data_IF_993979755269
#
_entry.id   IF_993979755269
#
_cell.length_a   1.000
_cell.length_b   1.000
_cell.length_c   1.000
_cell.angle_alpha   90.00
_cell.angle_beta   90.00
_cell.angle_gamma   90.00
#
_symmetry.space_group_name_H-M   'P 1'
#
loop_
_entity.id
_entity.type
_entity.pdbx_description
1 polymer ?
#
# COMPACT_ATOMS: atom_id res chain seq x y z
N UNK A 1 -14.11 -23.81 22.76
CA UNK A 1 -12.52 -24.73 23.54
C UNK A 1 -11.48 -22.71 23.37
N UNK A 2 -11.24 -22.47 24.36
CA UNK A 2 -10.60 -21.13 24.79
C UNK A 2 -9.41 -21.63 24.36
N UNK A 3 -9.03 -20.75 23.38
CA UNK A 3 -7.51 -20.85 22.90
C UNK A 3 -6.57 -19.18 22.79
N UNK A 4 -5.63 -19.54 23.40
CA UNK A 4 -4.41 -18.10 23.54
C UNK A 4 -3.79 -17.95 22.41
N UNK A 5 -3.80 -16.51 22.17
CA UNK A 5 -3.01 -16.19 20.77
C UNK A 5 -1.19 -16.09 21.28
N UNK A 6 0.01 -16.87 20.55
CA UNK A 6 1.09 -16.79 20.26
C UNK A 6 1.34 -14.84 20.83
N UNK A 7 0.97 -14.00 19.95
CA UNK A 7 1.28 -13.05 20.60
C UNK A 7 0.71 -12.70 22.24
N UNK A 8 0.15 -12.99 22.64
CA UNK A 8 -0.48 -12.96 24.18
C UNK A 8 0.67 -13.88 25.42
N UNK A 9 1.13 -15.00 24.37
CA UNK A 9 2.30 -15.37 25.40
C UNK A 9 3.07 -14.68 25.60
N UNK A 10 3.62 -14.49 24.08
CA UNK A 10 4.95 -13.27 24.11
C UNK A 10 4.89 -12.27 25.07
N UNK A 11 3.59 -11.60 24.96
CA UNK A 11 3.10 -10.47 26.21
C UNK A 11 3.18 -10.32 27.20
N UNK A 12 2.91 -11.84 28.08
CA UNK A 12 2.47 -11.53 29.27
C UNK A 12 3.51 -12.66 29.91
N UNK A 13 4.40 -13.39 28.85
CA UNK A 13 4.91 -14.28 29.20
C UNK A 13 6.09 -14.83 30.49
N UNK A 14 5.46 -13.75 31.25
CA UNK A 14 6.03 -13.66 33.05
C UNK A 14 5.05 -14.14 34.14
N UNK A 15 3.98 -14.08 33.66
CA UNK A 15 2.47 -14.01 34.37
C UNK A 15 2.14 -15.66 33.91
N UNK A 16 2.72 -16.49 32.89
CA UNK A 16 2.24 -17.40 32.45
C UNK A 16 3.23 -18.42 32.59
N UNK A 17 4.28 -18.49 33.22
CA UNK A 17 5.11 -19.37 33.76
C UNK A 17 4.84 -20.56 34.60
N UNK A 18 4.68 -21.78 34.13
CA UNK A 18 4.20 -22.60 34.74
C UNK A 18 2.74 -23.31 34.72
N UNK A 19 1.99 -21.98 33.99
CA UNK A 19 0.49 -22.37 33.31
C UNK A 19 0.04 -23.53 32.63
N UNK A 20 -1.26 -23.98 32.32
CA UNK A 20 -1.26 -24.99 30.98
C UNK A 20 -1.86 -23.82 30.23
N UNK A 21 -1.84 -23.90 29.26
CA UNK A 21 -2.67 -23.18 28.11
C UNK A 21 -3.23 -23.93 26.72
N UNK A 22 -3.63 -23.56 25.76
CA UNK A 22 -4.32 -24.43 24.44
C UNK A 22 -3.59 -23.00 23.38
N UNK A 23 -3.13 -23.66 22.74
CA UNK A 23 -2.46 -22.82 21.32
C UNK A 23 -2.88 -23.65 20.20
N UNK A 24 -3.46 -22.88 19.12
CA UNK A 24 -4.03 -23.73 17.87
C UNK A 24 -2.97 -22.58 16.80
N UNK A 25 -2.22 -23.80 15.79
CA UNK A 25 -1.65 -22.71 15.03
C UNK A 25 -0.97 -23.96 13.64
N UNK A 26 -0.15 -23.70 12.60
CA UNK A 26 0.50 -24.18 11.57
C UNK A 26 2.17 -24.95 12.06
N UNK A 27 2.28 -26.13 11.99
CA UNK A 27 3.51 -26.04 11.86
C UNK A 27 4.60 -25.56 10.76
N UNK A 28 5.37 -24.94 10.95
CA UNK A 28 6.51 -24.27 10.72
C UNK A 28 7.75 -25.22 10.44
N UNK A 29 7.81 -26.18 11.23
CA UNK A 29 8.89 -26.89 11.33
C UNK A 29 8.92 -28.40 12.46
N UNK A 30 8.62 -29.62 12.40
CA UNK A 30 8.91 -30.53 12.98
C UNK A 30 10.00 -31.39 13.32
N UNK A 31 11.01 -31.26 14.25
CA UNK A 31 11.76 -32.15 14.27
C UNK A 31 12.11 -33.27 15.05
N UNK A 32 12.27 -34.56 14.86
CA UNK A 32 11.76 -35.76 16.13
C UNK A 32 13.41 -36.54 16.38
N UNK A 33 13.16 -36.31 17.38
CA UNK A 33 14.62 -37.17 18.07
C UNK A 33 14.72 -38.27 18.11
N UNK A 34 13.54 -38.96 18.23
CA UNK A 34 13.14 -40.31 18.59
C UNK A 34 12.35 -40.21 20.02
N UNK A 35 12.63 -39.86 20.89
CA UNK A 35 12.43 -40.02 22.32
C UNK A 35 11.64 -38.33 22.57
N UNK A 36 11.66 -37.44 22.02
CA UNK A 36 11.51 -35.75 22.42
C UNK A 36 11.40 -35.31 20.56
N UNK A 37 11.10 -34.44 20.90
CA UNK A 37 11.29 -33.65 19.24
C UNK A 37 10.38 -32.13 19.84
N UNK A 38 10.90 -31.26 18.70
CA UNK A 38 10.39 -29.27 18.60
C UNK A 38 9.30 -29.32 17.58
N UNK A 39 8.37 -28.55 17.81
CA UNK A 39 7.39 -27.79 16.67
C UNK A 39 7.29 -26.70 16.83
N UNK A 40 7.96 -25.81 15.52
CA UNK A 40 8.19 -24.25 16.13
C UNK A 40 6.18 -24.16 15.29
N UNK A 41 5.70 -23.21 15.75
CA UNK A 41 4.21 -23.32 15.74
C UNK A 41 3.94 -21.89 15.82
N UNK A 42 3.02 -22.02 14.45
CA UNK A 42 3.08 -20.24 14.20
C UNK A 42 0.99 -20.10 13.81
N UNK A 43 0.22 -19.02 14.25
CA UNK A 43 -1.02 -18.61 14.39
C UNK A 43 -1.05 -17.90 13.63
N UNK A 44 -0.50 -17.08 13.20
CA UNK A 44 -0.50 -15.80 12.46
C UNK A 44 -0.80 -14.62 13.36
N UNK A 45 -1.15 -15.08 14.61
CA UNK A 45 -1.03 -13.65 15.46
C UNK A 45 0.38 -12.57 15.70
N UNK A 46 1.42 -13.28 15.39
CA UNK A 46 2.97 -12.71 15.38
C UNK A 46 3.37 -13.16 14.46
N UNK A 47 4.92 -11.96 13.84
CA UNK A 47 5.84 -12.81 13.01
C UNK A 47 6.66 -13.98 13.75
N UNK A 48 6.96 -13.98 14.64
CA UNK A 48 7.96 -15.14 15.61
C UNK A 48 6.96 -16.42 15.73
N UNK A 49 7.35 -17.17 15.82
CA UNK A 49 7.25 -18.44 16.21
C UNK A 49 6.89 -19.34 17.37
N UNK A 50 6.21 -20.08 17.62
CA UNK A 50 6.49 -20.39 19.71
C UNK A 50 7.22 -21.82 19.09
N UNK A 51 8.16 -22.11 20.21
CA UNK A 51 8.64 -23.59 20.13
C UNK A 51 7.28 -24.43 21.22
N UNK A 52 7.43 -25.76 20.53
CA UNK A 52 6.56 -26.30 21.18
C UNK A 52 7.75 -27.94 21.93
N UNK A 53 7.99 -28.35 22.67
CA UNK A 53 8.81 -29.50 23.08
C UNK A 53 7.75 -30.96 22.99
N UNK A 54 7.45 -31.73 22.21
CA UNK A 54 6.78 -33.13 22.55
C UNK A 54 7.90 -34.16 23.47
N UNK A 55 7.41 -35.03 24.10
CA UNK A 55 7.84 -35.89 24.55
C UNK A 55 7.10 -37.83 24.65
N UNK A 56 8.01 -38.43 23.70
CA UNK A 56 7.21 -39.28 23.60
C UNK A 56 6.50 -40.67 24.65
N UNK A 57 7.25 -39.95 26.21
CA UNK A 57 6.22 -40.43 27.13
C UNK A 57 5.64 -40.32 28.03
N UNK A 58 5.49 -38.50 27.14
CA UNK A 58 4.12 -38.35 27.72
C UNK A 58 2.71 -38.24 26.40
N UNK A 59 3.12 -38.27 25.27
CA UNK A 59 1.75 -38.02 24.41
C UNK A 59 1.92 -39.25 23.68
N UNK A 60 0.77 -40.20 23.73
CA UNK A 60 0.46 -41.93 23.68
C UNK A 60 0.52 -41.58 21.79
N UNK A 61 0.46 -40.35 20.93
CA UNK A 61 0.16 -40.23 19.48
C UNK A 61 1.84 -39.39 19.29
N UNK A 62 2.91 -39.72 20.03
CA UNK A 62 3.74 -38.99 19.50
C UNK A 62 4.38 -39.45 17.96
N UNK A 63 4.71 -40.33 17.49
CA UNK A 63 4.77 -40.76 16.18
C UNK A 63 3.45 -40.24 15.30
N UNK A 64 2.50 -40.42 15.14
CA UNK A 64 2.40 -39.53 14.53
C UNK A 64 2.01 -37.89 14.57
N UNK A 65 2.68 -37.75 15.18
CA UNK A 65 2.91 -35.91 15.66
C UNK A 65 4.24 -35.44 14.97
N UNK A 66 4.96 -36.62 15.36
CA UNK A 66 6.64 -36.59 14.51
C UNK A 66 6.60 -36.87 12.91
N UNK A 67 5.73 -37.71 12.74
CA UNK A 67 5.29 -38.11 11.61
C UNK A 67 4.49 -36.93 10.22
N UNK A 68 3.64 -36.02 11.01
CA UNK A 68 3.21 -34.81 10.60
C UNK A 68 4.24 -33.80 9.32
N UNK A 69 3.76 -33.74 7.91
CA UNK A 69 4.22 -32.64 7.14
C UNK A 69 3.89 -31.05 7.96
N UNK A 70 5.35 -30.46 7.60
CA UNK A 70 5.13 -28.95 7.37
C UNK A 70 3.60 -28.40 6.86
N UNK A 71 3.02 -27.36 7.86
CA UNK A 71 1.88 -26.71 7.11
C UNK A 71 0.49 -27.40 7.81
N UNK A 72 0.96 -28.50 8.91
CA UNK A 72 -0.34 -29.46 9.17
C UNK A 72 -0.68 -28.18 10.61
N UNK A 73 -2.27 -28.22 10.95
CA UNK A 73 -3.19 -28.07 11.24
C UNK A 73 -3.19 -28.38 12.99
N UNK A 74 -2.06 -27.93 14.43
CA UNK A 74 -2.08 -28.92 15.21
C UNK A 74 -3.12 -27.74 16.38
N UNK A 75 -3.56 -28.85 17.49
CA UNK A 75 -4.19 -27.78 18.77
C UNK A 75 -2.68 -28.63 19.87
N UNK A 76 -2.53 -27.67 20.40
CA UNK A 76 -1.21 -27.77 21.50
C UNK A 76 -1.77 -27.35 22.88
N UNK A 77 -1.88 -28.42 23.73
CA UNK A 77 -1.89 -28.12 25.19
C UNK A 77 -1.17 -28.90 26.07
N UNK A 78 -0.21 -27.18 26.83
CA UNK A 78 0.72 -27.86 27.86
C UNK A 78 0.94 -26.63 28.70
N UNK A 79 2.54 -26.77 29.57
CA UNK A 79 2.29 -25.82 30.14
C UNK A 79 3.94 -24.68 29.61
N UNK A 80 3.21 -23.05 30.21
CA UNK A 80 4.43 -22.51 29.59
C UNK A 80 5.59 -22.49 30.51
N UNK A 81 7.02 -22.65 29.59
CA UNK A 81 8.02 -22.84 30.45
C UNK A 81 9.27 -21.70 30.09
N UNK A 82 9.55 -20.49 30.77
CA UNK A 82 10.43 -20.20 30.41
C UNK A 82 11.95 -20.08 30.12
N UNK A 83 12.31 -20.07 29.00
CA UNK A 83 13.84 -20.56 28.43
C UNK A 83 14.74 -18.71 28.14
N UNK A 84 15.01 -18.22 29.52
CA UNK A 84 15.53 -16.83 29.17
C UNK A 84 17.16 -17.00 29.10
N UNK A 85 17.66 -18.15 28.82
CA UNK A 85 19.03 -18.76 28.50
C UNK A 85 19.17 -18.72 27.04
N UNK A 86 18.12 -19.76 26.28
CA UNK A 86 17.43 -19.71 25.06
C UNK A 86 17.76 -18.76 24.18
N UNK A 87 17.68 -19.43 22.72
CA UNK A 87 17.30 -18.57 21.81
C UNK A 87 15.78 -17.96 21.90
N UNK A 88 14.53 -18.38 21.60
CA UNK A 88 13.31 -18.32 22.35
C UNK A 88 12.88 -17.84 23.52
N UNK A 89 12.45 -17.06 23.98
CA UNK A 89 11.83 -16.30 25.81
C UNK A 89 11.30 -17.91 26.37
N UNK A 90 10.44 -18.07 25.71
CA UNK A 90 10.16 -19.53 26.41
C UNK A 90 9.05 -20.75 25.29
N UNK A 91 8.97 -21.94 25.70
CA UNK A 91 8.38 -22.57 24.60
C UNK A 91 7.40 -23.36 25.65
N UNK A 92 6.42 -24.29 25.06
CA UNK A 92 5.39 -25.25 25.63
C UNK A 92 5.70 -26.67 25.89
N UNK A 93 5.38 -27.18 27.35
CA UNK A 93 6.02 -28.27 26.92
C UNK A 93 4.47 -28.97 26.85
N UNK A 94 4.26 -29.90 25.96
CA UNK A 94 3.09 -30.49 25.61
C UNK A 94 2.60 -31.15 26.25
N UNK A 95 1.39 -31.14 26.64
CA UNK A 95 1.24 -32.35 27.39
C UNK A 95 -0.22 -33.13 26.66
N UNK A 96 -0.65 -32.52 25.50
CA UNK A 96 -0.99 -33.33 24.09
C UNK A 96 -1.44 -32.41 23.31
N UNK A 97 -0.87 -32.90 22.47
CA UNK A 97 -0.94 -32.86 20.68
C UNK A 97 -2.04 -32.85 19.76
N UNK A 98 -3.40 -32.56 19.18
CA UNK A 98 -4.14 -33.36 18.27
C UNK A 98 -3.92 -32.93 17.06
N UNK A 99 -3.92 -33.56 15.96
CA UNK A 99 -4.18 -33.00 14.36
C UNK A 99 -5.02 -32.61 14.18
N UNK A 100 -5.64 -31.80 13.91
CA UNK A 100 -6.77 -30.81 13.34
C UNK A 100 -6.79 -30.67 11.91
N UNK A 101 -6.05 -30.73 11.20
CA UNK A 101 -5.57 -30.68 9.47
C UNK A 101 -4.45 -31.53 9.34
N UNK A 102 -4.12 -32.10 8.39
CA UNK A 102 -2.97 -32.87 8.15
C UNK A 102 -2.01 -31.99 6.82
N UNK A 103 -1.51 -32.41 7.04
CA UNK A 103 -1.17 -31.53 5.60
C UNK A 103 -0.07 -33.36 4.44
N UNK A 104 -0.16 -32.60 3.39
CA UNK A 104 0.13 -33.67 2.35
C UNK A 104 1.53 -33.58 2.10
N UNK A 105 2.39 -34.50 1.51
CA UNK A 105 3.96 -34.48 1.22
C UNK A 105 4.39 -33.75 0.27
N UNK A 106 3.73 -33.70 -0.80
CA UNK A 106 3.65 -32.73 -1.77
C UNK A 106 3.07 -30.74 -1.89
N UNK A 107 3.20 -30.75 -0.22
CA UNK A 107 2.92 -29.15 0.01
C UNK A 107 4.05 -28.37 -0.39
N UNK A 108 3.86 -27.12 -1.26
CA UNK A 108 5.19 -26.72 -1.68
C UNK A 108 6.00 -25.92 -0.79
N UNK A 109 5.36 -25.18 -0.10
CA UNK A 109 6.74 -24.80 1.21
C UNK A 109 6.87 -25.43 1.98
N UNK A 110 8.15 -26.14 1.17
CA UNK A 110 8.85 -27.00 2.25
C UNK A 110 9.79 -26.42 2.72
N UNK A 111 10.68 -26.93 3.88
CA UNK A 111 11.57 -26.21 4.78
C UNK A 111 12.92 -25.73 3.87
N UNK A 112 13.08 -24.86 2.95
CA UNK A 112 14.30 -24.47 1.52
C UNK A 112 13.71 -22.98 0.93
N UNK A 113 14.74 -22.47 0.50
CA UNK A 113 14.61 -20.91 -0.12
C UNK A 113 13.60 -21.10 -0.86
N UNK A 114 12.51 -20.38 -1.40
CA UNK A 114 11.52 -20.41 -2.30
C UNK A 114 11.91 -18.93 -3.10
N UNK A 115 12.42 -18.67 -4.66
CA UNK A 115 12.34 -17.42 -4.84
C UNK A 115 10.49 -16.87 -4.86
N UNK A 116 10.51 -15.53 -5.21
CA UNK A 116 9.70 -14.68 -5.09
C UNK A 116 9.03 -14.93 -6.25
N UNK A 117 9.56 -15.42 -7.72
CA UNK A 117 8.90 -15.69 -8.68
C UNK A 117 8.25 -17.19 -8.62
N UNK A 118 8.62 -18.01 -8.07
CA UNK A 118 8.15 -19.16 -7.82
C UNK A 118 6.31 -18.87 -6.75
N UNK A 119 6.94 -18.14 -5.90
CA UNK A 119 5.76 -17.87 -4.65
C UNK A 119 4.66 -16.91 -5.87
N UNK A 120 4.92 -16.77 -6.63
CA UNK A 120 4.08 -15.64 -7.52
C UNK A 120 3.09 -16.76 -7.99
N UNK A 121 3.62 -18.58 -8.13
CA UNK A 121 2.66 -19.08 -9.39
C UNK A 121 1.73 -19.72 -8.26
N UNK A 122 1.89 -19.62 -6.87
CA UNK A 122 1.46 -20.21 -5.70
C UNK A 122 0.90 -18.75 -4.81
N UNK A 123 0.20 -18.20 -4.68
CA UNK A 123 0.13 -17.04 -4.36
C UNK A 123 -0.67 -17.10 -3.11
N UNK A 124 -1.89 -18.10 -3.12
CA UNK A 124 -2.74 -18.38 -1.81
C UNK A 124 -2.34 -19.16 -0.97
N UNK A 125 -0.67 -19.59 -1.36
CA UNK A 125 -0.20 -19.94 -0.21
C UNK A 125 1.13 -19.37 0.38
N UNK A 126 1.24 -18.45 -0.01
CA UNK A 126 2.89 -17.08 0.11
C UNK A 126 2.43 -16.36 1.31
N UNK A 127 1.57 -16.50 1.90
CA UNK A 127 1.57 -15.86 3.01
C UNK A 127 1.59 -16.07 4.43
N UNK A 128 2.16 -17.90 3.99
CA UNK A 128 2.62 -19.04 5.06
C UNK A 128 4.32 -18.48 5.09
N UNK A 129 4.59 -17.86 3.85
CA UNK A 129 5.80 -17.58 4.70
C UNK A 129 6.17 -16.52 4.96
N UNK A 130 7.77 -16.10 5.72
CA UNK A 130 8.39 -15.05 6.12
C UNK A 130 8.40 -13.86 5.32
N UNK A 131 8.53 -13.91 4.42
CA UNK A 131 8.51 -12.22 3.39
C UNK A 131 7.27 -11.71 3.64
N UNK A 132 5.97 -12.38 3.02
CA UNK A 132 4.71 -12.56 2.93
C UNK A 132 4.26 -11.99 4.13
N UNK A 133 4.32 -12.68 4.98
CA UNK A 133 3.72 -12.65 6.34
C UNK A 133 4.18 -11.75 7.06
N UNK A 134 5.38 -10.98 6.76
CA UNK A 134 6.38 -9.79 7.57
C UNK A 134 5.18 -8.49 6.48
N UNK A 135 5.24 -8.55 4.93
CA UNK A 135 4.55 -7.29 3.72
C UNK A 135 3.51 -7.11 4.35
N UNK A 136 2.23 -8.69 4.46
CA UNK A 136 0.69 -7.96 4.78
C UNK A 136 0.63 -8.13 6.50
N UNK A 137 1.33 -7.90 7.58
CA UNK A 137 1.60 -7.56 8.76
C UNK A 137 2.16 -5.91 8.55
N UNK A 138 2.74 -5.66 7.89
CA UNK A 138 3.24 -3.89 8.01
C UNK A 138 2.05 -3.78 7.42
N UNK A 139 1.93 -3.95 6.20
CA UNK A 139 0.57 -4.26 5.32
C UNK A 139 -0.58 -3.17 6.45
N UNK A 140 -1.02 -4.10 7.31
CA UNK A 140 -2.15 -3.88 8.25
C UNK A 140 -1.63 -3.10 8.84
N UNK A 141 -0.91 -2.53 9.56
CA UNK A 141 -0.29 -1.81 10.73
C UNK A 141 -0.41 0.03 9.80
N UNK A 142 0.55 -0.31 8.41
CA UNK A 142 -0.02 0.68 8.25
C UNK A 142 -1.07 1.47 7.73
N UNK A 143 -2.25 0.48 7.03
CA UNK A 143 -3.54 0.97 7.15
C UNK A 143 -4.27 1.57 7.95
N UNK A 144 -4.12 1.05 9.11
CA UNK A 144 -4.76 1.31 10.52
C UNK A 144 -4.07 2.72 10.74
N UNK A 145 -2.31 2.83 11.22
CA UNK A 145 -1.42 3.94 11.11
C UNK A 145 -2.55 5.41 10.41
N UNK A 146 -2.64 5.25 8.65
CA UNK A 146 -2.98 6.02 7.81
C UNK A 146 -5.11 6.49 8.57
N UNK A 147 -5.54 5.51 8.86
CA UNK A 147 -7.18 6.29 9.29
C UNK A 147 -6.49 6.69 10.79
N UNK A 148 -5.64 6.21 12.30
CA UNK A 148 -5.27 7.27 12.90
C UNK A 148 -4.73 8.57 12.90
N UNK A 149 -3.94 8.29 11.27
CA UNK A 149 -3.20 9.84 11.55
C UNK A 149 -4.83 10.74 11.52
N UNK A 150 -5.76 10.78 10.21
CA UNK A 150 -6.64 11.67 9.72
C UNK A 150 -7.56 11.31 10.78
N UNK A 151 -8.31 10.58 11.28
CA UNK A 151 -9.12 10.76 12.57
C UNK A 151 -8.32 11.28 13.46
N UNK A 152 -7.49 11.20 14.10
CA UNK A 152 -7.09 11.90 15.16
C UNK A 152 -6.85 13.74 14.80
N UNK A 153 -6.65 13.96 13.68
CA UNK A 153 -6.92 15.51 13.14
C UNK A 153 -8.52 15.93 12.55
N UNK A 154 -9.39 15.29 13.11
CA UNK A 154 -10.75 15.76 12.98
C UNK A 154 -11.13 15.40 11.68
N UNK A 155 -9.87 14.47 10.76
CA UNK A 155 -10.94 14.42 9.18
C UNK A 155 -11.91 13.49 9.04
N UNK A 156 -12.60 13.54 7.96
CA UNK A 156 -14.00 12.40 7.66
C UNK A 156 -13.61 11.81 7.21
N UNK A 157 -13.51 10.21 7.04
CA UNK A 157 -13.62 9.57 6.17
C UNK A 157 -14.98 9.32 5.38
N UNK A 158 -14.61 9.76 3.92
CA UNK A 158 -15.83 9.15 3.17
C UNK A 158 -15.51 8.30 1.70
N UNK A 159 -17.08 8.04 1.74
CA UNK A 159 -17.09 6.92 0.42
C UNK A 159 -16.98 7.60 -0.89
N UNK A 160 -16.34 7.19 -1.77
CA UNK A 160 -16.62 7.71 -3.17
C UNK A 160 -16.70 6.60 -4.27
N UNK A 161 -17.74 7.01 -5.12
CA UNK A 161 -17.88 5.85 -6.20
C UNK A 161 -17.06 4.89 -7.11
N UNK A 162 -17.16 3.59 -6.38
CA UNK A 162 -15.89 3.09 -7.45
C UNK A 162 -16.24 2.82 -9.20
N UNK A 163 -16.92 2.91 -9.37
CA UNK A 163 -18.04 3.30 -10.81
C UNK A 163 -18.42 4.31 -10.64
N UNK A 164 -17.79 4.92 -12.12
CA UNK A 164 -17.97 6.45 -12.36
C UNK A 164 -18.32 6.51 -14.07
N UNK A 165 -18.96 7.61 -14.54
CA UNK A 165 -18.90 8.60 -15.95
C UNK A 165 -18.24 9.34 -16.26
N UNK A 166 -17.20 9.84 -15.08
CA UNK A 166 -16.30 10.61 -15.28
C UNK A 166 -14.97 10.43 -15.63
N UNK A 167 -13.74 10.73 -16.10
CA UNK A 167 -12.57 10.62 -15.75
C UNK A 167 -12.03 11.61 -15.31
N UNK A 168 -11.06 11.55 -14.12
CA UNK A 168 -10.66 12.02 -13.08
C UNK A 168 -9.01 12.98 -13.75
N UNK A 169 -8.52 12.11 -14.26
CA UNK A 169 -7.08 12.44 -14.93
C UNK A 169 -7.46 13.13 -16.11
N UNK A 170 -8.43 12.77 -16.97
CA UNK A 170 -8.38 13.20 -18.05
C UNK A 170 -7.80 12.81 -19.36
N UNK A 171 -7.23 12.07 -19.13
CA UNK A 171 -6.34 10.80 -20.48
C UNK A 171 -6.17 9.44 -19.61
N UNK A 172 -7.02 9.16 -19.03
CA UNK A 172 -6.85 7.64 -18.23
C UNK A 172 -7.04 6.65 -19.12
N UNK A 173 -6.87 5.48 -19.22
CA UNK A 173 -7.30 4.01 -19.70
C UNK A 173 -7.77 3.79 -18.61
N UNK A 174 -8.87 3.48 -18.77
CA UNK A 174 -9.99 3.11 -17.97
C UNK A 174 -10.78 2.05 -18.25
N UNK A 175 -10.68 0.73 -17.16
CA UNK A 175 -11.34 -0.02 -17.32
C UNK A 175 -12.94 -0.08 -17.82
N UNK A 176 -13.42 -0.41 -18.68
CA UNK A 176 -15.22 -0.43 -18.55
C UNK A 176 -15.98 -1.20 -18.19
N UNK A 177 -16.74 -0.38 -17.31
CA UNK A 177 -17.88 -1.33 -16.72
C UNK A 177 -19.75 -1.48 -17.69
N UNK A 178 -19.36 -2.55 -17.77
CA UNK A 178 -21.02 -2.95 -18.62
C UNK A 178 -21.32 -4.23 -18.81
N UNK A 179 -22.89 -4.09 -18.49
CA UNK A 179 -23.48 -5.16 -18.75
C UNK A 179 -23.92 -5.62 -20.18
N UNK A 180 -23.60 -4.67 -21.45
CA UNK A 180 -24.07 -5.29 -23.06
C UNK A 180 -23.54 -6.60 -22.96
N UNK A 181 -24.22 -7.34 -24.13
CA UNK A 181 -23.75 -8.52 -24.29
C UNK A 181 -22.60 -8.74 -25.72
N UNK A 182 -21.20 -9.01 -25.50
CA UNK A 182 -20.12 -8.62 -26.48
C UNK A 182 -20.32 -9.10 -27.45
N UNK A 183 -21.04 -10.04 -27.84
CA UNK A 183 -21.31 -10.76 -29.06
C UNK A 183 -22.45 -10.52 -29.98
N UNK A 184 -23.25 -8.97 -29.28
CA UNK A 184 -24.80 -8.29 -29.77
C UNK A 184 -24.74 -6.86 -29.39
N UNK A 185 -23.66 -6.44 -29.34
CA UNK A 185 -23.55 -5.12 -28.68
C UNK A 185 -24.32 -4.22 -29.50
N UNK A 186 -25.71 -3.96 -28.80
CA UNK A 186 -26.59 -2.61 -29.36
C UNK A 186 -25.93 -1.29 -30.29
N UNK A 187 -26.26 -0.49 -31.35
CA UNK A 187 -25.58 0.02 -32.20
C UNK A 187 -26.42 1.19 -32.23
N UNK A 188 -26.62 2.31 -32.08
CA UNK A 188 -27.14 4.02 -32.23
C UNK A 188 -27.28 3.78 -34.07
N UNK A 189 -27.89 4.90 -34.62
CA UNK A 189 -28.10 4.96 -36.14
C UNK A 189 -26.95 4.98 -37.00
N UNK A 190 -25.42 5.73 -36.16
CA UNK A 190 -24.42 6.04 -36.88
C UNK A 190 -23.67 5.31 -36.49
N UNK A 191 -23.65 4.17 -35.83
CA UNK A 191 -23.27 3.05 -35.61
C UNK A 191 -22.34 2.46 -34.13
N UNK A 192 -22.21 3.50 -33.51
CA UNK A 192 -21.55 3.80 -32.59
C UNK A 192 -22.45 2.56 -31.26
N UNK A 193 -21.26 2.44 -30.16
CA UNK A 193 -22.21 1.22 -29.03
C UNK A 193 -23.67 2.23 -28.71
N UNK A 194 -24.94 1.88 -28.22
CA UNK A 194 -25.48 2.38 -27.91
C UNK A 194 -25.95 2.29 -26.38
N UNK A 195 -25.28 2.95 -25.39
CA UNK A 195 -25.18 2.89 -23.76
C UNK A 195 -26.29 3.28 -23.64
N UNK A 196 -27.20 3.72 -23.76
CA UNK A 196 -28.83 3.97 -23.63
C UNK A 196 -29.66 2.50 -22.87
N UNK A 197 -28.87 1.44 -23.72
CA UNK A 197 -29.31 -0.29 -23.02
C UNK A 197 -28.61 -0.77 -22.43
N UNK A 198 -27.23 0.04 -21.58
CA UNK A 198 -26.53 -0.49 -20.77
C UNK A 198 -27.48 0.04 -19.37
N UNK A 199 -26.27 -1.04 -18.64
CA UNK A 199 -27.08 -0.77 -17.11
C UNK A 199 -27.45 0.47 -16.74
N UNK A 200 -26.54 1.27 -16.55
CA UNK A 200 -26.36 2.63 -16.24
C UNK A 200 -26.88 3.51 -17.35
N UNK A 201 -27.69 3.46 -18.31
CA UNK A 201 -27.62 4.00 -19.45
C UNK A 201 -26.79 4.96 -20.37
N UNK A 202 -25.88 5.06 -19.61
CA UNK A 202 -24.74 5.52 -20.20
C UNK A 202 -23.17 4.81 -19.49
N UNK A 203 -22.14 4.79 -20.44
CA UNK A 203 -20.73 4.64 -20.51
C UNK A 203 -20.37 4.70 -19.24
N UNK A 204 -19.96 3.91 -18.26
CA UNK A 204 -19.00 3.74 -17.32
C UNK A 204 -18.16 2.85 -17.43
N UNK A 205 -17.30 3.72 -16.34
CA UNK A 205 -15.67 2.97 -16.22
C UNK A 205 -15.91 2.38 -14.40
N UNK A 206 -14.19 1.76 -14.35
CA UNK A 206 -13.59 1.94 -13.03
C UNK A 206 -12.96 2.98 -12.84
N UNK A 207 -13.17 3.66 -11.65
CA UNK A 207 -12.67 4.93 -11.40
C UNK A 207 -11.09 4.67 -11.58
N UNK A 208 -10.12 6.27 -11.77
CA UNK A 208 -8.91 6.05 -11.32
C UNK A 208 -8.46 6.63 -10.37
N UNK A 209 -9.55 7.33 -9.76
CA UNK A 209 -9.37 8.48 -8.15
C UNK A 209 -10.80 8.64 -7.86
N UNK A 210 -10.75 8.45 -6.80
CA UNK A 210 -11.92 9.44 -5.93
C UNK A 210 -12.04 10.68 -5.54
N UNK A 211 -10.81 11.41 -6.19
CA UNK A 211 -10.42 13.01 -6.04
C UNK A 211 -11.76 13.89 -6.46
N UNK A 212 -12.20 13.68 -7.20
CA UNK A 212 -13.36 14.80 -7.39
C UNK A 212 -14.55 14.69 -6.60
N UNK A 213 -15.07 13.15 -6.50
CA UNK A 213 -15.93 12.88 -5.30
C UNK A 213 -15.51 13.13 -4.22
N UNK A 214 -14.44 12.90 -4.29
CA UNK A 214 -14.09 13.83 -2.28
C UNK A 214 -13.92 15.20 -2.36
N UNK A 215 -13.94 15.98 -3.39
CA UNK A 215 -14.09 17.67 -3.03
C UNK A 215 -15.50 17.77 -2.81
N UNK A 216 -16.35 16.83 -3.49
CA UNK A 216 -17.90 17.60 -2.67
C UNK A 216 -17.68 16.86 -1.62
N UNK A 217 -17.01 16.36 -1.12
CA UNK A 217 -17.46 16.18 0.45
C UNK A 217 -16.40 17.24 1.30
N UNK A 218 -15.78 17.89 0.53
CA UNK A 218 -14.57 19.08 1.15
C UNK A 218 -15.12 20.07 1.53
N UNK A 219 -16.22 20.25 0.46
CA UNK A 219 -17.22 21.82 0.06
C UNK A 219 -17.95 21.70 1.08
N UNK A 220 -18.36 20.58 2.13
CA UNK A 220 -19.13 20.43 3.30
C UNK A 220 -18.67 20.14 4.71
N UNK A 221 -17.64 19.59 4.40
CA UNK A 221 -16.99 18.91 5.63
C UNK A 221 -15.42 19.89 6.24
N UNK A 222 -15.33 20.63 5.36
CA UNK A 222 -13.90 21.16 5.63
C UNK A 222 -12.24 19.88 5.32
N UNK A 223 -12.41 19.06 6.11
CA UNK A 223 -11.20 17.76 5.96
C UNK A 223 -11.57 16.82 6.09
N UNK A 224 -11.15 16.28 4.66
CA UNK A 224 -11.98 14.56 4.37
C UNK A 224 -11.06 14.18 3.62
N UNK A 225 -10.75 12.20 3.75
CA UNK A 225 -10.10 11.50 3.09
C UNK A 225 -10.77 10.69 2.50
N UNK A 226 -10.20 9.66 1.48
CA UNK A 226 -10.92 8.04 0.80
C UNK A 226 -9.08 7.37 1.47
N UNK A 227 -9.86 6.34 1.55
CA UNK A 227 -9.14 5.06 1.39
C UNK A 227 -9.73 4.00 0.97
N UNK A 228 -9.29 3.95 -1.13
CA UNK A 228 -10.23 3.00 -0.83
C UNK A 228 -9.54 2.63 -3.10
N UNK A 229 -10.32 1.64 -3.08
CA UNK A 229 -9.26 1.00 -4.22
C UNK A 229 -9.42 1.49 -5.64
N UNK A 230 -8.86 2.01 -6.50
CA UNK A 230 -8.38 2.36 -7.69
C UNK A 230 -8.10 1.89 -8.77
N UNK A 231 -8.08 2.14 -9.95
CA UNK A 231 -8.02 1.14 -11.57
C UNK A 231 -7.49 1.71 -12.62
N UNK A 232 -6.20 1.26 -12.97
CA UNK A 232 -5.61 2.05 -14.37
C UNK A 232 -5.64 1.10 -14.78
N UNK A 233 -5.68 0.76 -16.46
CA UNK A 233 -5.84 -0.30 -17.88
C UNK A 233 -4.51 0.17 -18.68
N UNK A 234 -3.96 1.09 -18.06
CA UNK A 234 -2.28 1.16 -18.69
C UNK A 234 -1.69 -0.21 -18.66
N UNK A 235 -1.53 0.01 -20.03
CA UNK A 235 -0.25 -1.13 -20.41
C UNK A 235 1.29 -1.36 -20.23
N UNK A 236 1.13 -1.01 -18.78
CA UNK A 236 2.59 -0.91 -18.06
C UNK A 236 2.72 -2.25 -17.49
N UNK A 237 4.36 -2.88 -17.87
CA UNK A 237 4.76 -3.93 -17.22
C UNK A 237 6.05 -3.59 -16.54
N UNK A 238 6.17 -2.83 -15.75
CA UNK A 238 6.89 -2.32 -14.59
C UNK A 238 6.93 -2.84 -13.24
N UNK A 239 7.77 -2.80 -12.32
CA UNK A 239 7.96 -3.41 -11.01
C UNK A 239 6.72 -2.25 -9.91
N UNK A 240 6.18 -1.35 -10.46
CA UNK A 240 5.55 0.02 -9.52
C UNK A 240 4.00 -0.12 -10.43
N UNK A 241 3.77 -0.60 -11.30
CA UNK A 241 2.21 -0.33 -12.24
C UNK A 241 1.62 -2.03 -11.44
N UNK A 242 0.74 -1.72 -10.83
CA UNK A 242 -0.55 -2.51 -10.77
C UNK A 242 -2.01 -2.12 -11.44
N UNK A 243 -2.71 -2.96 -11.59
CA UNK A 243 -4.05 -2.32 -12.31
C UNK A 243 -5.36 -2.08 -11.65
N UNK A 244 -4.88 -2.57 -10.52
CA UNK A 244 -6.11 -2.46 -9.39
C UNK A 244 -4.95 -2.01 -7.87
N UNK A 245 -5.28 -1.21 -7.36
CA UNK A 245 -4.29 -0.23 -6.05
C UNK A 245 -4.78 0.23 -5.14
N UNK A 246 -4.70 0.32 -3.99
CA UNK A 246 -5.08 1.41 -3.29
C UNK A 246 -4.42 2.95 -2.95
N UNK A 247 -5.84 3.83 -3.24
CA UNK A 247 -5.08 5.20 -2.90
C UNK A 247 -5.81 5.65 -1.58
N UNK A 248 -4.93 6.69 -1.10
CA UNK A 248 -5.05 7.64 0.11
C UNK A 248 -4.81 8.98 -0.52
N UNK A 249 -6.71 9.43 -0.43
CA UNK A 249 -6.83 11.04 -1.20
C UNK A 249 -7.21 11.78 -0.25
N UNK A 250 -6.86 12.45 1.15
CA UNK A 250 -7.26 13.96 1.21
C UNK A 250 -7.41 14.82 0.67
N UNK A 251 -8.53 15.53 0.97
CA UNK A 251 -8.40 17.21 0.38
C UNK A 251 -9.40 17.82 1.45
N UNK A 252 -8.80 18.83 1.51
CA UNK A 252 -8.67 19.88 2.30
C UNK A 252 -9.16 21.24 2.13
N UNK A 253 -10.13 21.71 2.61
CA UNK A 253 -11.32 22.88 2.40
C UNK A 253 -10.58 24.62 2.83
N UNK A 254 -10.37 25.14 2.79
CA UNK A 254 -9.56 26.80 2.96
C UNK A 254 -7.87 26.35 3.44
N UNK A 255 -7.65 25.48 2.43
CA UNK A 255 -6.00 24.96 2.48
C UNK A 255 -5.33 25.29 1.21
N UNK A 256 -4.18 25.84 1.20
CA UNK A 256 -3.08 26.05 0.28
C UNK A 256 -2.02 25.23 -0.12
N UNK A 257 -1.42 25.10 -0.70
CA UNK A 257 -0.43 24.15 -1.37
C UNK A 257 0.98 23.80 -0.29
N UNK A 258 1.62 24.94 0.53
CA UNK A 258 1.81 25.26 1.44
C UNK A 258 1.21 23.80 3.26
N UNK A 259 0.16 23.95 3.16
CA UNK A 259 -0.49 23.37 3.93
C UNK A 259 -1.30 21.78 3.85
N UNK A 260 -0.99 21.74 2.35
CA UNK A 260 -1.10 20.36 1.55
C UNK A 260 -0.05 19.55 1.94
N UNK A 261 1.44 20.10 1.70
CA UNK A 261 2.65 19.54 1.73
C UNK A 261 2.71 19.22 3.36
N UNK A 262 2.59 19.99 4.67
CA UNK A 262 2.59 19.75 5.87
C UNK A 262 1.97 18.90 6.05
N UNK A 263 0.70 18.74 5.93
CA UNK A 263 0.16 17.18 5.99
C UNK A 263 0.53 15.81 5.73
N UNK A 264 0.76 16.21 4.69
CA UNK A 264 1.66 14.99 3.56
C UNK A 264 2.66 14.52 4.12
N UNK A 265 3.53 15.62 4.93
CA UNK A 265 4.98 15.30 5.46
C UNK A 265 4.61 14.57 7.13
N UNK A 266 4.13 15.22 7.38
CA UNK A 266 2.94 14.52 8.76
C UNK A 266 2.57 13.30 8.65
N UNK A 267 1.87 12.78 7.49
CA UNK A 267 0.96 11.58 7.28
C UNK A 267 2.35 10.53 7.14
N UNK A 268 3.45 10.95 6.25
CA UNK A 268 4.50 9.43 5.83
C UNK A 268 4.95 9.36 6.99
N UNK A 269 5.47 10.87 8.01
CA UNK A 269 6.48 10.54 9.07
C UNK A 269 5.41 9.61 9.89
N UNK A 270 3.94 9.81 10.47
CA UNK A 270 3.57 9.37 11.30
C UNK A 270 3.27 7.42 11.01
N UNK A 271 2.87 7.55 9.80
CA UNK A 271 2.92 5.80 9.28
C UNK A 271 4.54 5.20 9.55
N UNK A 272 5.32 5.52 9.24
CA UNK A 272 6.82 5.46 9.60
C UNK A 272 6.78 4.95 11.25
N UNK A 273 6.76 5.87 11.45
CA UNK A 273 6.44 5.67 13.28
C UNK A 273 5.98 4.58 13.57
N UNK A 274 4.73 4.57 13.30
CA UNK A 274 3.67 3.44 13.93
C UNK A 274 3.74 2.12 13.32
N UNK A 275 4.47 1.97 11.72
CA UNK A 275 5.24 0.60 11.95
C UNK A 275 7.03 -0.03 12.66
N UNK A 276 7.23 1.32 12.30
CA UNK A 276 8.56 1.07 13.24
C UNK A 276 8.20 0.68 14.97
N UNK A 277 7.51 0.88 15.60
CA UNK A 277 6.70 1.18 16.84
C UNK A 277 6.09 -0.73 16.95
N UNK A 278 5.19 -0.89 16.15
CA UNK A 278 4.66 -1.67 15.68
C UNK A 278 4.60 -3.02 15.44
N UNK A 279 5.78 -3.37 14.01
CA UNK A 279 5.96 -4.13 13.54
C UNK A 279 7.64 -4.48 13.62
N UNK A 280 8.41 -4.53 14.87
CA UNK A 280 9.96 -4.35 15.05
C UNK A 280 10.81 -5.58 14.53
N UNK A 281 10.00 -6.58 14.90
CA UNK A 281 10.52 -7.87 14.66
C UNK A 281 10.20 -8.25 12.54
N UNK A 282 9.44 -7.63 12.17
CA UNK A 282 9.23 -7.81 10.82
C UNK A 282 10.16 -6.37 9.71
N UNK A 283 10.27 -5.79 10.36
CA UNK A 283 11.36 -4.81 9.50
C UNK A 283 12.41 -5.15 10.11
N UNK A 284 13.07 -5.86 11.52
CA UNK A 284 14.63 -6.45 11.40
C UNK A 284 14.50 -7.60 10.49
N UNK A 285 13.72 -8.08 10.05
CA UNK A 285 13.70 -9.11 9.29
C UNK A 285 13.46 -8.53 7.65
N UNK A 286 13.33 -7.27 7.56
CA UNK A 286 13.49 -6.87 6.24
C UNK A 286 15.12 -6.25 5.73
N UNK A 287 15.24 -5.49 6.96
CA UNK A 287 16.57 -4.67 7.51
C UNK A 287 17.87 -5.81 6.81
N UNK A 288 17.63 -7.02 7.53
CA UNK A 288 18.43 -8.40 7.91
C UNK A 288 18.21 -9.02 5.75
N UNK A 289 17.42 -8.85 5.51
CA UNK A 289 16.64 -9.99 4.47
C UNK A 289 16.47 -9.58 3.26
N UNK A 290 15.92 -8.69 3.05
CA UNK A 290 15.46 -7.95 1.88
C UNK A 290 16.35 -6.51 1.44
N UNK A 291 16.50 -5.29 2.54
CA UNK A 291 16.88 -4.56 2.24
C UNK A 291 17.96 -3.73 3.18
N UNK A 292 19.50 -4.41 3.16
CA UNK A 292 19.85 -3.37 3.99
C UNK A 292 20.11 -2.33 4.36
N UNK A 293 19.59 -1.48 5.21
CA UNK A 293 19.86 0.05 5.40
C UNK A 293 18.13 0.46 5.22
N UNK A 294 17.31 -0.84 5.08
CA UNK A 294 15.91 -0.06 5.79
C UNK A 294 15.47 0.59 6.76
N UNK A 295 15.90 0.49 7.93
CA UNK A 295 15.50 0.78 9.42
C UNK A 295 16.79 2.20 9.51
N UNK A 296 17.71 2.15 8.40
CA UNK A 296 18.50 3.93 8.78
C UNK A 296 17.68 4.64 8.34
N UNK A 297 17.09 4.32 6.74
CA UNK A 297 16.67 5.42 5.60
C UNK A 297 15.07 5.78 6.51
N UNK A 298 14.35 5.04 7.02
CA UNK A 298 13.13 4.59 7.26
C UNK A 298 13.37 6.00 8.82
N UNK A 299 14.05 5.99 9.30
CA UNK A 299 14.62 6.34 10.46
C UNK A 299 14.70 8.11 10.32
N UNK A 300 15.61 7.79 9.60
CA UNK A 300 16.21 9.01 8.30
C UNK A 300 14.89 9.91 7.58
N UNK A 301 14.32 9.54 7.51
CA UNK A 301 13.22 9.73 6.92
C UNK A 301 11.64 10.28 7.89
N UNK A 302 12.18 9.72 9.00
CA UNK A 302 10.76 10.21 10.00
C UNK A 302 11.34 11.31 10.64
N UNK A 303 12.57 11.25 10.60
CA UNK A 303 13.46 13.10 11.83
C UNK A 303 13.54 13.97 10.76
N UNK A 304 13.57 14.11 9.52
CA UNK A 304 14.34 14.92 8.64
C UNK A 304 12.92 15.54 8.54
N UNK A 305 13.28 17.10 8.60
CA UNK A 305 12.44 18.14 7.29
C UNK A 305 12.59 17.66 6.20
N UNK A 306 11.42 18.11 5.45
CA UNK A 306 11.16 17.61 4.11
C UNK A 306 12.11 19.42 3.57
N UNK A 307 12.63 18.86 2.34
CA UNK A 307 13.22 20.23 1.65
C UNK A 307 11.80 20.58 0.51
N UNK A 308 11.78 21.96 0.52
CA UNK A 308 10.81 22.24 -0.95
C UNK A 308 11.79 22.86 -2.12
N UNK A 309 11.50 22.56 -2.83
CA UNK A 309 12.47 23.48 -4.38
C UNK A 309 10.94 22.87 -5.40
N UNK A 310 11.40 24.29 -6.28
CA UNK A 310 10.19 24.36 -7.75
C UNK A 310 10.93 23.77 -8.49
N UNK A 311 10.29 23.29 -9.23
CA UNK A 311 10.12 22.20 -10.64
C UNK A 311 11.45 23.30 -11.69
N UNK A 312 11.58 24.42 -12.05
CA UNK A 312 12.24 25.30 -12.42
C UNK A 312 13.43 25.26 -11.72
N UNK A 313 13.82 25.12 -10.74
CA UNK A 313 14.76 25.06 -9.48
C UNK A 313 15.44 24.04 -10.04
N UNK A 314 14.36 22.52 -9.71
CA UNK A 314 15.13 21.03 -9.55
C UNK A 314 15.47 21.25 -11.13
N UNK A 315 15.32 21.29 -11.88
CA UNK A 315 14.88 21.24 -13.62
C UNK A 315 16.63 21.63 -13.71
N UNK A 316 17.22 23.28 -13.24
CA UNK A 316 18.45 23.84 -13.26
C UNK A 316 19.61 23.13 -12.44
N UNK A 317 19.24 22.91 -11.49
CA UNK A 317 19.94 21.59 -10.73
C UNK A 317 20.50 20.29 -11.69
N UNK A 318 19.57 19.52 -11.93
CA UNK A 318 19.31 18.53 -13.09
C UNK A 318 20.50 18.55 -14.45
N UNK A 319 20.07 19.94 -15.10
CA UNK A 319 20.38 20.18 -15.93
C UNK A 319 21.66 20.05 -15.83
N UNK A 320 22.77 20.30 -14.88
CA UNK A 320 24.44 20.28 -14.66
C UNK A 320 24.89 18.59 -14.84
N UNK A 321 23.98 17.79 -14.58
CA UNK A 321 24.24 16.37 -14.16
C UNK A 321 23.95 15.68 -15.36
N UNK A 322 22.85 16.45 -16.53
CA UNK A 322 22.63 15.56 -17.52
C UNK A 322 23.49 14.26 -17.95
N UNK A 323 24.64 14.52 -17.97
CA UNK A 323 25.39 13.65 -18.49
C UNK A 323 25.69 12.42 -18.17
N UNK A 324 24.99 12.32 -16.94
CA UNK A 324 25.11 10.99 -15.62
C UNK A 324 23.26 10.39 -16.03
N UNK A 325 22.34 11.32 -16.52
CA UNK A 325 20.71 10.69 -16.90
C UNK A 325 21.09 9.86 -18.16
N UNK A 326 20.81 9.19 -18.11
CA UNK A 326 19.53 8.26 -19.24
C UNK A 326 18.82 9.11 -20.14
N UNK A 327 18.25 9.30 -19.39
CA UNK A 327 16.78 10.34 -19.87
C UNK A 327 17.30 11.63 -19.70
N UNK A 328 17.64 12.69 -20.68
CA UNK A 328 18.22 13.86 -20.64
C UNK A 328 16.86 14.93 -20.43
N UNK A 329 16.86 16.00 -18.80
CA UNK A 329 16.20 16.70 -18.70
C UNK A 329 16.40 18.26 -19.21
N UNK A 330 14.97 18.44 -19.85
CA UNK A 330 14.72 20.14 -20.01
C UNK A 330 13.54 20.66 -18.83
N UNK A 331 13.20 21.86 -19.19
CA UNK A 331 11.87 22.43 -18.65
C UNK A 331 11.22 22.20 -19.40
N UNK A 332 9.46 21.58 -19.15
CA UNK A 332 8.51 20.87 -19.68
C UNK A 332 8.17 19.43 -19.77
N UNK A 333 9.57 18.70 -19.54
CA UNK A 333 9.70 17.14 -19.12
C UNK A 333 9.31 16.59 -17.45
N UNK A 334 9.00 15.78 -17.72
CA UNK A 334 8.50 14.63 -16.85
C UNK A 334 9.81 14.03 -16.25
N UNK A 335 9.86 14.59 -14.81
CA UNK A 335 11.19 14.06 -14.03
C UNK A 335 11.08 11.89 -14.31
N UNK A 336 11.79 11.73 -14.13
CA UNK A 336 12.19 10.22 -14.49
C UNK A 336 12.43 9.83 -13.02
N UNK A 337 12.57 8.60 -12.64
CA UNK A 337 12.61 8.05 -11.18
C UNK A 337 14.26 8.50 -11.37
N UNK A 338 14.89 8.88 -12.34
CA UNK A 338 16.39 8.74 -11.68
C UNK A 338 17.00 9.98 -11.19
N UNK A 339 16.31 11.28 -12.17
CA UNK A 339 15.93 12.59 -11.50
C UNK A 339 15.53 12.68 -9.96
N UNK A 340 14.40 12.29 -9.54
CA UNK A 340 13.46 12.19 -8.42
C UNK A 340 15.08 10.99 -6.95
N UNK A 341 15.49 10.23 -7.62
CA UNK A 341 16.45 9.67 -6.87
C UNK A 341 17.36 10.84 -6.72
N UNK A 342 18.30 11.21 -7.64
CA UNK A 342 19.19 12.48 -7.72
C UNK A 342 19.05 13.15 -7.06
N UNK A 343 17.89 14.13 -6.63
CA UNK A 343 17.24 15.40 -6.16
C UNK A 343 17.39 14.47 -4.41
N UNK A 344 16.63 13.80 -4.29
CA UNK A 344 16.90 13.01 -3.04
C UNK A 344 17.76 12.43 -1.91
N UNK A 345 19.06 11.71 -2.92
CA UNK A 345 19.66 10.68 -2.46
C UNK A 345 21.24 12.08 -2.55
N UNK A 346 21.72 12.67 -3.81
CA UNK A 346 22.35 13.18 -3.62
C UNK A 346 23.03 14.88 -3.39
N UNK A 347 21.36 15.74 -3.62
CA UNK A 347 21.86 16.67 -3.81
C UNK A 347 20.77 17.62 -2.26
N UNK A 348 19.62 16.98 -1.96
CA UNK A 348 19.26 17.44 -1.04
C UNK A 348 19.40 16.28 0.21
N UNK A 349 19.61 14.80 -0.04
CA UNK A 349 19.89 13.71 1.09
C UNK A 349 19.17 13.19 2.14
N UNK A 350 17.36 13.97 1.72
CA UNK A 350 16.51 13.91 2.73
C UNK A 350 15.07 14.03 1.57
N UNK A 351 13.66 13.55 1.92
CA UNK A 351 12.74 14.10 1.56
C UNK A 351 12.57 15.32 0.97
N UNK A 352 11.86 15.57 -0.55
CA UNK A 352 11.81 16.95 -1.21
C UNK A 352 10.69 16.80 -1.76
N UNK A 353 9.68 18.03 -1.14
CA UNK A 353 8.58 18.12 -2.61
C UNK A 353 9.10 19.20 -3.90
N UNK A 354 9.03 18.55 -4.68
CA UNK A 354 8.84 19.47 -6.23
C UNK A 354 7.78 20.14 -6.25
N UNK A 355 7.75 20.90 -6.39
CA UNK A 355 6.21 22.51 -6.39
C UNK A 355 6.56 23.02 -7.64
N UNK A 356 5.42 23.41 -8.31
CA UNK A 356 5.07 24.87 -9.50
C UNK A 356 5.67 24.08 -10.95
N UNK A 357 4.64 22.87 -11.15
CA UNK A 357 5.33 22.16 -12.67
C UNK A 357 4.72 23.40 -13.46
N UNK A 358 5.23 22.33 -14.78
CA UNK A 358 4.51 23.64 -16.29
C UNK A 358 3.15 22.19 -16.02
N UNK A 359 2.29 23.73 -16.87
CA UNK A 359 0.40 23.17 -16.71
C UNK A 359 0.60 22.21 -17.91
N UNK A 360 1.07 22.13 -18.79
CA UNK A 360 1.34 21.59 -19.78
C UNK A 360 1.48 20.26 -19.41
N UNK A 361 1.40 19.70 -18.30
CA UNK A 361 2.43 17.93 -18.09
C UNK A 361 1.22 17.99 -16.63
N UNK A 362 0.54 18.47 -16.27
CA UNK A 362 -0.19 18.58 -15.06
C UNK A 362 -1.82 18.95 -15.55
N UNK A 363 -2.65 17.65 -14.98
CA UNK A 363 -4.07 17.62 -14.66
C UNK A 363 -5.18 19.36 -14.96
N UNK A 364 -6.21 19.28 -15.27
CA UNK A 364 -7.23 19.85 -15.51
C UNK A 364 -7.09 20.57 -13.92
N UNK A 365 -7.63 20.21 -12.91
CA UNK A 365 -8.11 20.56 -11.65
C UNK A 365 -6.93 21.45 -11.02
N UNK A 366 -5.90 21.05 -11.19
CA UNK A 366 -4.52 21.75 -10.41
C UNK A 366 -4.93 23.26 -10.62
N UNK A 367 -4.45 24.15 -9.72
CA UNK A 367 -4.54 25.67 -9.58
C UNK A 367 -3.25 26.61 -10.54
N UNK A 368 -4.00 27.28 -11.49
CA UNK A 368 -2.97 27.58 -12.54
C UNK A 368 -1.93 28.73 -11.81
N UNK A 369 -1.24 29.06 -11.92
CA UNK A 369 -0.39 30.10 -10.86
C UNK A 369 -0.05 31.01 -11.77
N UNK A 370 0.15 32.29 -10.84
CA UNK A 370 -0.16 34.13 -11.70
C UNK A 370 0.83 34.27 -12.79
N UNK A 371 1.85 33.32 -13.25
CA UNK A 371 2.67 32.97 -13.94
C UNK A 371 2.06 32.53 -15.26
N UNK A 372 1.19 31.96 -15.36
CA UNK A 372 0.14 31.44 -16.79
C UNK A 372 0.81 30.35 -17.79
N UNK A 373 1.80 29.77 -16.59
CA UNK A 373 2.80 28.60 -17.24
C UNK A 373 2.85 27.61 -16.44
N UNK A 374 2.90 27.60 -14.84
CA UNK A 374 3.18 26.42 -14.25
C UNK A 374 1.67 26.55 -13.11
N UNK A 375 1.27 25.63 -12.49
CA UNK A 375 0.19 24.92 -11.44
C UNK A 375 1.14 24.55 -10.45
N UNK A 376 0.07 24.93 -9.12
CA UNK A 376 0.02 25.01 -7.81
C UNK A 376 0.41 22.97 -7.32
N UNK A 377 1.17 22.63 -8.04
CA UNK A 377 1.06 21.46 -7.99
C UNK A 377 2.17 20.69 -6.51
N UNK A 378 2.47 19.77 -6.10
CA UNK A 378 3.34 19.14 -5.06
C UNK A 378 4.28 17.98 -5.52
N UNK A 379 5.07 17.59 -5.97
CA UNK A 379 5.55 16.18 -5.68
C UNK A 379 6.54 15.70 -4.68
N UNK A 380 6.14 14.59 -3.73
CA UNK A 380 6.77 14.40 -2.51
C UNK A 380 7.60 13.08 -2.95
N UNK A 381 8.91 13.51 -2.62
CA UNK A 381 9.92 12.30 -3.43
C UNK A 381 10.88 11.94 -2.08
N UNK A 382 10.73 10.86 -1.99
CA UNK A 382 11.57 10.03 -0.91
C UNK A 382 12.64 8.95 -1.83
N UNK A 383 13.82 9.66 -0.63
CA UNK A 383 15.21 8.01 -0.92
C UNK A 383 14.84 6.50 -1.37
N UNK A 384 15.15 6.21 -2.46
CA UNK A 384 15.21 5.05 -2.47
C UNK A 384 13.84 4.50 -3.96
N UNK A 385 12.92 5.40 -3.81
CA UNK A 385 11.62 4.85 -4.54
C UNK A 385 11.29 6.19 -5.63
N UNK A 386 11.60 7.20 -5.69
CA UNK A 386 11.07 8.80 -5.74
C UNK A 386 10.01 9.18 -5.65
N UNK A 387 9.01 9.39 -6.42
CA UNK A 387 7.78 9.88 -6.09
C UNK A 387 7.15 9.09 -5.40
N UNK A 388 6.18 9.77 -3.86
CA UNK A 388 5.56 8.55 -3.23
C UNK A 388 4.00 9.41 -2.82
N UNK A 389 4.36 10.21 -3.01
CA UNK A 389 2.88 11.39 -2.70
C UNK A 389 2.88 12.43 -4.41
N UNK A 390 1.81 12.58 -5.10
CA UNK A 390 1.56 13.94 -5.76
C UNK A 390 0.16 14.22 -5.28
N UNK A 391 0.38 15.88 -5.26
CA UNK A 391 -0.52 16.87 -4.83
C UNK A 391 -0.62 18.11 -5.43
N UNK A 392 -1.68 18.52 -5.09
CA UNK A 392 -2.19 20.22 -6.02
C UNK A 392 -3.21 20.73 -4.89
N UNK A 393 -2.80 22.29 -4.85
CA UNK A 393 -4.01 23.32 -4.77
C UNK A 393 -4.67 22.63 -6.33
N UNK A 394 -6.13 22.85 -5.74
CA UNK A 394 -7.17 22.38 -6.93
C UNK A 394 -7.74 23.79 -7.11
N UNK A 395 -7.97 24.18 -8.39
CA UNK A 395 -8.38 25.21 -9.15
C UNK A 395 -9.79 25.63 -8.77
N UNK A 396 -9.89 26.77 -7.97
CA UNK A 396 -11.17 27.19 -7.09
C UNK A 396 -11.98 28.07 -8.46
N UNK A 397 -11.07 28.58 -9.52
CA UNK A 397 -12.06 30.14 -10.43
C UNK A 397 -12.55 29.67 -11.41
N UNK A 398 -13.85 29.26 -11.36
CA UNK A 398 -14.49 28.23 -12.01
C UNK A 398 -14.38 28.92 -14.33
N UNK A 399 -14.01 29.89 -14.37
CA UNK A 399 -13.76 30.33 -15.80
C UNK A 399 -11.83 29.62 -15.79
N UNK A 400 -11.73 29.34 -14.95
CA UNK A 400 -9.90 28.98 -15.24
C UNK A 400 -10.02 27.77 -15.41
N UNK A 401 -11.07 26.91 -14.69
CA UNK A 401 -11.32 25.83 -14.58
C UNK A 401 -11.78 24.91 -15.85
N UNK A 402 -13.07 25.98 -16.01
CA UNK A 402 -13.45 25.48 -17.62
C UNK A 402 -12.49 25.84 -18.59
N UNK A 403 -11.91 26.10 -19.19
CA UNK A 403 -10.65 26.68 -19.97
C UNK A 403 -10.15 25.99 -19.57
N UNK A 404 -9.46 25.65 -19.19
CA UNK A 404 -8.41 24.07 -18.47
C UNK A 404 -8.92 22.64 -19.32
N UNK A 405 -10.06 22.46 -19.04
CA UNK A 405 -10.89 21.52 -19.17
C UNK A 405 -10.94 21.10 -21.13
N UNK A 406 -11.73 22.50 -21.47
CA UNK A 406 -11.28 22.51 -22.73
C UNK A 406 -10.08 22.35 -23.27
N UNK A 407 -8.73 23.24 -22.95
CA UNK A 407 -7.94 23.24 -23.39
C UNK A 407 -7.20 21.66 -23.51
N UNK A 408 -7.63 21.02 -22.65
CA UNK A 408 -7.08 19.42 -23.20
C UNK A 408 -8.10 18.45 -23.53
N UNK A 409 -9.29 19.14 -24.29
CA UNK A 409 -10.37 18.89 -25.43
C UNK A 409 -11.45 17.37 -24.35
N UNK A 410 -11.32 17.92 -23.44
CA UNK A 410 -12.36 17.86 -22.36
C UNK A 410 -13.61 18.54 -22.55
N UNK A 411 -14.88 18.20 -22.21
CA UNK A 411 -15.97 18.95 -22.12
C UNK A 411 -16.50 18.91 -21.03
N UNK A 412 -16.92 20.69 -20.87
CA UNK A 412 -17.33 20.71 -19.21
C UNK A 412 -18.44 20.61 -18.98
N UNK A 413 -19.05 20.45 -19.97
CA UNK A 413 -21.12 19.27 -19.68
C UNK A 413 -20.70 18.16 -19.12
N UNK A 414 -19.56 17.14 -18.82
CA UNK A 414 -19.48 16.11 -18.40
C UNK A 414 -18.92 16.31 -17.26
N UNK A 415 -18.60 17.43 -16.74
CA UNK A 415 -18.02 18.03 -15.37
C UNK A 415 -18.81 19.16 -14.89
N UNK A 416 -19.91 19.10 -15.24
CA UNK A 416 -21.27 20.19 -14.55
C UNK A 416 -21.04 20.32 -13.00
N UNK A 417 -21.35 19.14 -12.69
CA UNK A 417 -21.10 18.81 -11.21
C UNK A 417 -20.00 19.50 -10.07
N UNK A 418 -19.05 19.07 -11.08
CA UNK A 418 -17.72 19.62 -10.05
C UNK A 418 -17.32 21.04 -10.59
N UNK A 419 -17.66 21.58 -11.92
CA UNK A 419 -18.03 23.41 -11.72
C UNK A 419 -18.91 23.70 -11.23
N UNK A 420 -19.91 23.01 -10.26
CA UNK A 420 -20.93 23.76 -9.39
C UNK A 420 -20.23 24.14 -8.05
N UNK A 421 -19.21 23.26 -7.98
CA UNK A 421 -18.76 23.44 -6.83
C UNK A 421 -17.66 24.93 -6.41
N UNK A 422 -18.07 25.75 -8.16
CA UNK A 422 -16.51 26.68 -7.93
C UNK A 422 -18.11 27.80 -7.78
N UNK A 423 -19.04 27.51 -8.40
CA UNK A 423 -20.30 28.10 -8.48
C UNK A 423 -20.85 28.56 -7.25
N UNK A 424 -20.68 27.36 -6.27
CA UNK A 424 -21.92 27.54 -5.41
C UNK A 424 -21.04 27.60 -4.27
N UNK A 425 -20.38 28.99 -3.29
CA UNK A 425 -19.73 29.18 -2.82
C UNK A 425 -18.28 28.32 -2.42
N UNK A 426 -17.67 28.42 -3.54
CA UNK A 426 -15.72 28.21 -4.23
C UNK A 426 -14.82 28.51 -2.61
N UNK A 427 -14.21 27.99 -2.34
CA UNK A 427 -12.76 28.00 -1.52
C UNK A 427 -11.60 27.77 -2.36
N UNK A 428 -10.38 28.56 -1.60
CA UNK A 428 -9.14 27.79 -1.93
C UNK A 428 -8.92 26.34 -1.25
N UNK A 429 -9.04 24.63 -1.96
CA UNK A 429 -8.42 23.99 -1.64
C UNK A 429 -7.74 23.23 -2.13
N UNK A 430 -7.03 22.37 -1.24
CA UNK A 430 -5.76 21.74 -1.48
C UNK A 430 -6.11 19.73 -1.37
N UNK A 431 -5.55 19.09 -1.64
CA UNK A 431 -4.64 17.37 -1.44
C UNK A 431 -4.64 17.18 -2.31
N UNK A 432 -3.61 15.58 -1.58
CA UNK A 432 -3.05 14.70 -2.57
C UNK A 432 -3.09 13.82 -2.38
N UNK A 433 -2.49 11.98 -3.23
CA UNK A 433 -2.72 10.97 -3.40
C UNK A 433 -1.30 10.08 -3.19
N UNK A 434 -2.12 9.42 -1.93
CA UNK A 434 -0.65 8.31 -1.78
C UNK A 434 -1.27 7.02 -2.09
N UNK A 435 -0.62 6.33 -3.43
CA UNK A 435 -0.77 5.02 -3.28
C UNK A 435 0.16 3.87 -2.53
N UNK A 436 -1.25 3.04 -1.38
CA UNK A 436 -0.77 2.49 -0.49
C UNK A 436 0.55 1.54 -0.94
N UNK A 437 0.55 0.74 -2.03
CA UNK A 437 0.84 -0.49 -2.14
C UNK A 437 2.82 0.22 -2.12
N UNK A 438 3.05 1.68 -2.72
CA UNK A 438 3.96 2.02 -2.98
C UNK A 438 4.72 2.55 -2.05
N UNK A 439 3.55 2.91 -0.92
CA UNK A 439 4.22 3.11 0.98
C UNK A 439 4.38 1.59 1.29
N UNK A 440 3.82 0.48 0.86
CA UNK A 440 3.97 -1.01 1.80
C UNK A 440 5.56 -1.24 1.24
N UNK A 441 5.71 -1.41 -0.13
CA UNK A 441 7.16 -0.72 -1.07
C UNK A 441 8.06 -0.33 -0.13
N UNK A 442 7.94 0.47 0.53
CA UNK A 442 8.70 1.73 0.83
C UNK A 442 9.00 1.36 2.24
N UNK A 443 8.00 1.21 2.78
CA UNK A 443 8.07 0.24 4.37
C UNK A 443 8.84 -1.07 4.43
N UNK A 444 8.83 -1.38 3.48
CA UNK A 444 9.28 -2.85 3.32
C UNK A 444 10.87 -3.40 2.65
N UNK A 445 11.03 -2.32 1.97
CA UNK A 445 11.98 -2.62 1.27
C UNK A 445 11.96 -3.52 -0.06
N UNK A 446 10.62 -4.07 -0.32
CA UNK A 446 10.08 -4.99 -1.01
C UNK A 446 9.75 -4.11 -2.75
N UNK A 447 11.04 -4.82 -3.51
CA UNK A 447 11.07 -4.22 -4.97
C UNK A 447 10.09 -4.10 -5.82
N UNK A 448 9.08 -5.21 -5.99
CA UNK A 448 8.39 -5.06 -6.77
C UNK A 448 6.57 -5.31 -6.21
N UNK A 449 5.91 -4.14 -6.49
CA UNK A 449 4.37 -4.31 -6.16
C UNK A 449 3.91 -5.17 -6.58
N UNK A 450 3.60 -6.31 -7.43
CA UNK A 450 3.33 -8.03 -7.13
C UNK A 450 3.42 -8.42 -5.68
N UNK A 451 4.41 -7.96 -5.15
CA UNK A 451 4.56 -8.67 -3.69
C UNK A 451 4.21 -7.76 -2.41
N UNK A 452 3.64 -6.95 -2.87
CA UNK A 452 2.73 -6.48 -1.51
C UNK A 452 1.69 -6.30 -2.04
N UNK A 453 0.77 -7.10 -2.85
CA UNK A 453 -0.07 -7.55 -2.75
C UNK A 453 -0.72 -9.23 -2.52
N UNK A 454 -1.99 -9.73 -2.14
CA UNK A 454 -1.97 -10.95 -2.50
C UNK A 454 -2.10 -11.86 -3.34
N UNK A 455 -2.77 -10.87 -4.35
CA UNK A 455 -3.63 -11.17 -5.74
C UNK A 455 -3.25 -10.00 -6.66
N UNK A 456 -2.09 -9.88 -6.91
CA UNK A 456 -2.12 -8.63 -7.83
C UNK A 456 -2.77 -8.33 -9.26
N UNK A 457 -3.23 -7.42 -9.84
CA UNK A 457 -3.76 -7.12 -10.70
C UNK A 457 -3.12 -6.91 -11.74
N UNK A 458 -2.47 -7.60 -12.86
CA UNK A 458 -1.31 -6.55 -13.30
C UNK A 458 -1.89 -7.16 -15.30
N UNK A 459 -1.23 -6.38 -16.06
CA UNK A 459 -1.24 -6.71 -17.78
C UNK A 459 -1.18 -8.30 -17.73
N UNK A 460 -1.80 -9.06 -18.47
CA UNK A 460 -1.86 -10.49 -18.24
C UNK A 460 -2.35 -11.68 -16.98
N UNK A 461 -2.68 -10.84 -15.95
CA UNK A 461 -2.11 -11.51 -14.64
C UNK A 461 -4.00 -11.44 -14.04
N UNK A 462 -5.12 -11.92 -14.05
CA UNK A 462 -5.83 -11.94 -12.93
C UNK A 462 -6.04 -13.60 -12.63
N UNK A 463 -4.97 -14.43 -12.36
CA UNK A 463 -5.17 -15.75 -11.24
C UNK A 463 -5.23 -15.44 -9.85
N UNK A 464 -6.52 -16.52 -9.63
CA UNK A 464 -7.05 -15.89 -7.92
C UNK A 464 -7.74 -15.24 -8.38
#
# INVERSE_FOLDING_TARGET
MERMKIAALFADQEQLDGKEVTVCGWARTIRDMKTFGFIELNDGSCFKNLQVVMSADELNNYKEIAGQNVGAALIVRGAVVLTPEAKQPLEIKASSIEVEGKSTPDYPLQKKRHSVEFLRTIQHLRPRTNLFSATFRVRSVAAYAIHEFFQSRGFVYVHTPIITGSDCEGAGEMFQVTTLDLNDVPRTEDGQVDYSKDFFGKKTSLTVSGQLNAENFAMAFGDVYTFCPTFRAENSNTQRHAAEFWMIEPEMAFTELAGDMDVAEAMIKHIIRRVLERCPDEINFFNSFVDKGLKERLTHVMTSDFGRVSYTEAVEILKQHNDQFDFKVDWGTDLQTEHERFLTEQVFKRPVFVTDYPAEIKAFYMRMNDDGKTVAAADCLVPGIGEIIGGSQREERLEVLEERIRQLGMNPEDYWWYCDLRRYGSCKHAGFGLGFERMVMYLTGVSNIRDVELHPRTVGNAEF
#
